data_IF_625505337128
#
_entry.id   IF_625505337128
#
_cell.length_a   1.000
_cell.length_b   1.000
_cell.length_c   1.000
_cell.angle_alpha   90.00
_cell.angle_beta   90.00
_cell.angle_gamma   90.00
#
_symmetry.space_group_name_H-M   'P 1'
#
loop_
_entity.id
_entity.type
_entity.pdbx_description
1 polymer ?
#
# COMPACT_ATOMS: atom_id res chain seq x y z
N UNK A 1 -13.87 -5.44 -0.09
CA UNK A 1 -12.80 -4.88 0.23
C UNK A 1 -13.45 -4.45 1.33
N UNK A 2 -11.92 -5.00 2.41
CA UNK A 2 -12.50 -4.65 3.52
C UNK A 2 -12.32 -2.75 4.05
N UNK A 3 -13.14 -2.15 4.93
CA UNK A 3 -12.89 -0.25 4.90
C UNK A 3 -11.33 -0.25 5.10
N UNK A 4 -10.58 -1.13 5.61
CA UNK A 4 -8.96 -1.13 5.93
C UNK A 4 -8.20 -1.00 5.05
N UNK A 5 -8.34 -1.80 3.61
CA UNK A 5 -8.09 -1.90 2.20
C UNK A 5 -8.18 -0.67 1.17
N UNK A 6 -8.99 0.28 1.62
CA UNK A 6 -9.17 1.16 1.33
C UNK A 6 -8.21 2.71 1.19
N UNK A 7 -7.57 2.64 2.43
CA UNK A 7 -6.85 3.50 2.76
C UNK A 7 -4.93 3.75 1.99
N UNK A 8 -4.45 2.22 1.84
CA UNK A 8 -3.28 1.88 1.31
C UNK A 8 -3.57 2.09 -0.01
N UNK A 9 -4.75 1.61 -0.68
CA UNK A 9 -4.93 1.42 -2.26
C UNK A 9 -5.00 3.39 -2.69
N UNK A 10 -5.65 3.99 -1.91
CA UNK A 10 -5.84 5.42 -2.47
C UNK A 10 -4.33 6.33 -2.11
N UNK A 11 -3.78 5.58 -0.96
CA UNK A 11 -2.44 6.25 -1.20
C UNK A 11 -1.63 5.72 -1.89
N UNK A 12 -1.89 4.71 -2.65
CA UNK A 12 -0.84 4.52 -3.89
C UNK A 12 -1.19 4.65 -4.80
N UNK A 13 -2.21 4.92 -5.14
CA UNK A 13 -3.04 5.77 -6.30
C UNK A 13 -2.43 6.98 -6.69
N UNK A 14 -2.27 8.02 -5.18
CA UNK A 14 -1.73 9.20 -5.72
C UNK A 14 -0.22 9.41 -5.43
N UNK A 15 0.09 8.87 -4.80
CA UNK A 15 1.91 8.01 -5.02
C UNK A 15 2.03 7.85 -6.10
N UNK A 16 1.49 7.02 -6.74
CA UNK A 16 1.66 6.66 -8.48
C UNK A 16 1.72 7.76 -9.00
N UNK A 17 0.39 8.40 -9.35
CA UNK A 17 0.13 9.45 -9.95
C UNK A 17 1.47 10.75 -9.89
N UNK A 18 1.74 10.72 -8.66
CA UNK A 18 2.64 12.12 -8.50
C UNK A 18 4.51 11.52 -9.05
N UNK A 19 4.68 10.08 -8.89
CA UNK A 19 5.78 9.59 -9.62
C UNK A 19 5.90 9.45 -11.08
N UNK A 20 4.66 9.29 -11.64
CA UNK A 20 4.16 9.47 -13.03
C UNK A 20 4.35 11.08 -13.09
N UNK A 21 4.36 12.22 -12.60
CA UNK A 21 4.28 13.14 -12.82
C UNK A 21 5.69 13.88 -12.92
N UNK A 22 6.51 13.06 -12.10
CA UNK A 22 8.15 13.19 -12.00
C UNK A 22 8.84 12.37 -12.66
N UNK A 23 8.30 11.49 -13.14
CA UNK A 23 9.51 10.59 -14.14
C UNK A 23 8.89 11.00 -15.68
N UNK A 24 8.06 11.47 -16.03
CA UNK A 24 7.36 11.54 -17.73
C UNK A 24 8.32 12.76 -18.35
N UNK A 25 9.50 12.92 -19.35
CA UNK A 25 10.41 13.52 -19.89
C UNK A 25 9.66 14.70 -20.31
N UNK A 26 9.94 15.78 -19.29
CA UNK A 26 9.25 16.61 -19.58
C UNK A 26 9.50 18.24 -20.66
N UNK A 27 9.20 18.48 -22.04
CA UNK A 27 9.30 19.28 -23.00
C UNK A 27 10.03 20.52 -22.82
N UNK A 28 9.95 20.77 -21.37
CA UNK A 28 11.01 22.30 -21.19
C UNK A 28 11.12 22.49 -19.98
N UNK A 29 12.31 22.35 -20.08
CA UNK A 29 12.70 23.51 -18.32
C UNK A 29 11.98 24.80 -17.93
N UNK A 30 10.91 25.08 -18.24
CA UNK A 30 10.30 26.33 -17.80
C UNK A 30 8.97 24.84 -17.26
N UNK A 31 8.24 23.72 -17.72
CA UNK A 31 7.12 23.13 -17.28
C UNK A 31 7.81 22.37 -16.21
N UNK A 32 9.00 21.88 -16.21
CA UNK A 32 9.73 20.97 -14.78
C UNK A 32 9.78 22.36 -13.82
N UNK A 33 10.39 23.39 -13.53
CA UNK A 33 10.55 24.10 -12.69
C UNK A 33 9.29 24.73 -12.11
N UNK A 34 8.24 24.96 -12.85
CA UNK A 34 6.45 25.04 -12.76
C UNK A 34 5.90 23.98 -11.78
N UNK A 35 6.60 22.60 -12.30
CA UNK A 35 5.96 21.40 -11.44
C UNK A 35 7.04 21.08 -10.49
N UNK A 36 8.00 21.37 -10.45
CA UNK A 36 8.67 20.71 -9.06
C UNK A 36 8.45 22.20 -8.33
N UNK A 37 8.38 23.22 -8.32
CA UNK A 37 8.26 24.29 -7.71
C UNK A 37 6.81 24.41 -6.82
N UNK A 38 5.56 24.28 -7.70
CA UNK A 38 4.56 23.65 -7.25
C UNK A 38 3.96 22.75 -6.38
N UNK A 39 4.89 21.29 -6.66
CA UNK A 39 5.03 20.34 -5.51
C UNK A 39 5.56 20.84 -4.15
N UNK A 40 6.91 21.71 -4.47
CA UNK A 40 7.84 21.69 -3.53
C UNK A 40 7.05 22.95 -2.41
N UNK A 41 6.25 23.84 -2.81
CA UNK A 41 5.01 25.02 -2.13
C UNK A 41 3.81 24.25 -1.60
N UNK A 42 3.98 22.93 -2.42
CA UNK A 42 2.79 22.50 -1.63
C UNK A 42 3.14 21.42 -0.07
N UNK A 43 4.01 21.30 -1.01
CA UNK A 43 5.15 20.05 0.46
C UNK A 43 5.55 21.15 1.79
N UNK A 44 5.87 22.37 1.00
CA UNK A 44 6.79 23.64 2.56
C UNK A 44 5.17 23.84 2.94
N UNK A 45 4.67 24.16 2.01
CA UNK A 45 3.01 25.40 2.88
C UNK A 45 2.18 24.61 3.89
N UNK A 46 2.34 23.38 3.78
CA UNK A 46 1.52 22.44 4.67
C UNK A 46 2.04 21.39 5.34
N UNK A 47 2.54 21.91 6.33
CA UNK A 47 2.98 20.89 7.01
C UNK A 47 2.53 19.34 7.77
N UNK A 48 1.22 19.68 7.70
CA UNK A 48 0.16 19.02 7.67
C UNK A 48 0.29 17.55 6.54
N UNK A 49 0.65 18.13 5.46
CA UNK A 49 0.76 16.63 4.69
C UNK A 49 2.01 16.29 4.52
N UNK A 50 2.84 16.72 5.04
CA UNK A 50 4.51 15.89 5.43
C UNK A 50 4.12 15.12 7.02
N UNK A 51 3.30 15.16 7.65
CA UNK A 51 3.38 14.54 9.10
C UNK A 51 2.30 13.21 8.60
N UNK A 52 0.92 14.03 7.37
CA UNK A 52 -0.09 12.38 7.13
C UNK A 52 1.36 12.07 5.95
N UNK A 53 1.62 12.09 5.41
CA UNK A 53 2.73 11.55 4.43
C UNK A 53 3.41 10.07 5.17
N UNK A 54 4.03 10.94 6.45
CA UNK A 54 5.17 10.44 6.72
C UNK A 54 4.38 9.37 7.96
N UNK A 55 2.86 9.50 8.64
CA UNK A 55 2.01 8.82 9.33
C UNK A 55 1.77 7.66 8.24
N UNK A 56 1.31 8.02 7.40
CA UNK A 56 1.29 7.16 5.96
C UNK A 56 2.02 5.72 6.17
N UNK A 57 3.31 6.23 5.59
CA UNK A 57 4.41 5.53 5.67
C UNK A 57 4.83 4.62 6.32
N UNK A 58 4.59 5.10 7.64
CA UNK A 58 4.83 4.63 8.91
C UNK A 58 3.67 3.18 9.11
N UNK A 59 2.82 3.71 8.94
CA UNK A 59 1.46 2.91 8.71
C UNK A 59 1.28 1.75 8.24
N UNK A 60 1.65 1.88 6.68
CA UNK A 60 1.88 0.97 5.91
C UNK A 60 3.39 0.14 5.94
N UNK A 61 4.26 0.36 6.87
CA UNK A 61 4.95 -0.20 7.22
C UNK A 61 4.96 -1.18 8.07
N UNK A 62 3.99 -0.95 8.96
CA UNK A 62 3.38 -1.49 10.38
C UNK A 62 2.66 -2.47 9.84
N UNK A 63 1.46 -2.45 8.93
CA UNK A 63 1.09 -2.99 7.58
C UNK A 63 1.83 -4.09 7.38
N UNK A 64 3.13 -3.95 6.76
CA UNK A 64 3.68 -4.14 5.91
C UNK A 64 4.79 -5.73 6.54
N UNK A 65 4.94 -5.21 8.35
CA UNK A 65 5.83 -6.43 8.88
C UNK A 65 4.90 -7.14 9.85
N UNK A 66 3.21 -6.53 9.51
CA UNK A 66 2.40 -7.55 10.11
C UNK A 66 1.89 -8.88 9.13
N UNK A 67 1.96 -8.34 8.07
CA UNK A 67 1.77 -9.39 6.81
C UNK A 67 2.85 -10.05 7.00
N UNK A 68 3.73 -9.50 6.75
CA UNK A 68 4.92 -10.60 6.21
C UNK A 68 5.53 -11.52 7.69
N UNK A 69 5.35 -10.90 8.78
CA UNK A 69 4.84 -12.06 10.21
C UNK A 69 4.02 -13.30 9.53
N UNK A 70 2.79 -12.30 9.18
CA UNK A 70 1.57 -13.75 8.91
C UNK A 70 2.21 -14.64 7.96
N UNK A 71 3.04 -14.15 7.24
CA UNK A 71 3.61 -15.13 6.01
C UNK A 71 4.42 -16.24 6.47
N UNK A 72 5.24 -15.03 6.81
CA UNK A 72 6.56 -16.46 7.76
C UNK A 72 6.24 -17.35 8.49
N UNK A 73 5.39 -17.43 9.33
CA UNK A 73 4.72 -18.18 10.22
C UNK A 73 3.18 -18.21 10.31
N UNK A 74 2.53 -19.48 9.68
CA UNK A 74 1.43 -19.29 9.04
C UNK A 74 0.48 -19.91 10.30
N UNK A 75 -0.23 -19.20 11.17
CA UNK A 75 -0.62 -19.83 11.97
C UNK A 75 -1.58 -21.20 11.58
N UNK A 76 -1.32 -22.26 12.15
CA UNK A 76 -2.04 -23.81 12.15
C UNK A 76 -3.34 -23.23 11.72
N UNK A 77 -3.92 -24.48 10.91
CA UNK A 77 -5.16 -24.49 10.15
C UNK A 77 -6.32 -24.37 11.60
N UNK A 78 -7.14 -23.48 11.72
CA UNK A 78 -7.78 -23.76 13.11
C UNK A 78 -8.53 -25.44 12.83
N UNK A 79 -8.75 -26.06 14.05
CA UNK A 79 -9.15 -27.46 14.04
C UNK A 79 -10.49 -27.54 13.55
N UNK A 80 -10.81 -28.86 12.16
CA UNK A 80 -12.00 -28.91 11.86
C UNK A 80 -13.24 -28.77 12.98
N UNK A 81 -14.39 -28.03 12.68
CA UNK A 81 -15.71 -28.49 13.86
C UNK A 81 -16.17 -29.53 14.26
N UNK A 82 -16.19 -30.19 14.98
CA UNK A 82 -16.55 -31.14 15.63
C UNK A 82 -17.78 -31.81 14.92
N UNK A 83 -17.46 -33.09 14.41
CA UNK A 83 -18.30 -33.69 13.52
C UNK A 83 -19.53 -33.70 14.20
N UNK A 84 -20.67 -33.73 13.42
CA UNK A 84 -22.39 -33.55 14.13
C UNK A 84 -22.57 -35.21 14.74
N UNK A 85 -23.18 -34.43 16.27
CA UNK A 85 -23.42 -35.91 17.04
C UNK A 85 -24.40 -36.95 16.15
N UNK A 86 -24.11 -38.11 16.10
CA UNK A 86 -24.37 -39.05 15.05
C UNK A 86 -25.65 -38.94 15.52
N UNK A 87 -26.67 -38.45 15.02
CA UNK A 87 -28.31 -38.66 15.87
C UNK A 87 -29.00 -37.76 16.13
N UNK A 88 -28.67 -36.47 15.63
CA UNK A 88 -29.31 -34.75 16.40
C UNK A 88 -29.97 -35.25 14.91
N UNK A 89 -31.69 -35.46 14.77
CA UNK A 89 -32.31 -34.34 13.93
C UNK A 89 -31.16 -32.94 13.63
N UNK A 90 -30.90 -32.54 12.77
CA UNK A 90 -30.61 -31.09 12.39
C UNK A 90 -31.78 -29.94 12.95
N UNK A 91 -31.67 -29.31 14.14
CA UNK A 91 -32.19 -28.16 14.45
C UNK A 91 -32.97 -27.40 13.22
N UNK A 92 -34.29 -27.21 13.35
CA UNK A 92 -34.90 -26.51 11.94
C UNK A 92 -34.16 -25.34 11.85
N UNK A 93 -33.54 -25.04 10.56
CA UNK A 93 -32.53 -23.75 10.47
C UNK A 93 -30.84 -24.19 10.64
N UNK A 94 -30.23 -24.99 10.95
CA UNK A 94 -28.89 -24.77 10.99
C UNK A 94 -28.65 -24.95 9.87
N UNK A 95 -27.54 -24.38 9.03
CA UNK A 95 -26.73 -24.76 7.78
C UNK A 95 -26.26 -25.97 8.35
N UNK A 96 -25.92 -26.79 6.94
CA UNK A 96 -25.56 -27.82 6.93
C UNK A 96 -23.66 -27.77 7.56
N UNK A 97 -22.94 -28.28 8.30
CA UNK A 97 -21.45 -27.90 8.16
C UNK A 97 -21.13 -28.12 7.02
N UNK A 98 -20.26 -26.84 6.82
CA UNK A 98 -19.26 -26.67 5.59
C UNK A 98 -18.39 -28.38 5.13
N UNK A 99 -18.25 -28.99 4.09
CA UNK A 99 -17.69 -29.75 3.94
C UNK A 99 -16.06 -29.74 3.71
N UNK A 100 -15.26 -30.27 4.32
CA UNK A 100 -13.79 -30.58 4.94
C UNK A 100 -12.64 -29.87 3.81
N UNK A 101 -13.69 -29.76 2.47
CA UNK A 101 -12.90 -29.23 1.62
C UNK A 101 -13.10 -27.70 1.62
N UNK A 102 -13.94 -27.38 1.78
CA UNK A 102 -14.49 -25.63 2.24
C UNK A 102 -13.23 -24.84 3.20
N UNK A 103 -12.98 -25.92 4.24
CA UNK A 103 -12.31 -25.42 5.42
C UNK A 103 -10.25 -25.00 4.83
N UNK A 104 -10.10 -25.96 3.70
CA UNK A 104 -8.76 -25.75 3.21
C UNK A 104 -9.10 -24.55 2.22
N UNK A 105 -10.16 -24.23 1.48
CA UNK A 105 -10.40 -23.30 0.80
C UNK A 105 -10.14 -22.17 1.32
N UNK A 106 -10.98 -21.92 2.55
CA UNK A 106 -11.10 -20.73 3.16
C UNK A 106 -9.66 -20.15 3.97
N UNK A 107 -8.79 -21.08 4.30
CA UNK A 107 -7.52 -21.06 4.52
C UNK A 107 -6.69 -20.59 3.26
N UNK A 108 -6.44 -20.92 2.42
CA UNK A 108 -5.90 -20.79 1.17
C UNK A 108 -6.11 -19.56 1.17
N UNK A 109 -7.43 -19.21 0.92
CA UNK A 109 -8.02 -17.24 0.95
C UNK A 109 -7.65 -16.41 1.58
N UNK A 110 -7.18 -16.64 3.22
CA UNK A 110 -6.53 -16.25 3.79
C UNK A 110 -4.98 -15.95 3.87
N UNK A 111 -4.31 -16.89 3.11
CA UNK A 111 -3.21 -16.57 3.02
C UNK A 111 -3.02 -15.96 1.81
N UNK A 112 -3.35 -16.25 0.47
CA UNK A 112 -3.80 -14.91 -0.76
C UNK A 112 -4.24 -13.65 -0.51
N UNK A 113 -4.86 -13.20 0.63
CA UNK A 113 -5.38 -12.13 1.30
C UNK A 113 -3.92 -11.60 1.84
N UNK A 114 -3.43 -12.22 2.66
CA UNK A 114 -2.02 -11.68 3.60
C UNK A 114 -0.89 -11.02 2.93
N UNK A 115 -0.52 -12.50 1.53
CA UNK A 115 0.02 -12.47 0.46
C UNK A 115 -0.13 -10.46 -0.41
N UNK A 116 -1.57 -10.52 -0.63
CA UNK A 116 -1.93 -9.67 -2.11
C UNK A 116 -1.51 -8.23 -0.84
N UNK A 117 -2.17 -8.03 0.49
CA UNK A 117 -1.53 -7.09 1.56
C UNK A 117 0.07 -6.69 1.84
N UNK A 118 0.37 -7.75 1.70
CA UNK A 118 1.97 -7.37 2.05
C UNK A 118 2.45 -6.44 0.67
N UNK A 119 2.02 -7.30 -0.50
CA UNK A 119 2.61 -6.65 -2.21
C UNK A 119 2.13 -5.21 -1.80
N UNK A 120 0.96 -4.92 -1.87
CA UNK A 120 0.16 -3.45 -1.62
C UNK A 120 0.87 -2.43 -0.58
N UNK A 121 0.89 -3.18 0.67
CA UNK A 121 2.56 -2.26 1.66
C UNK A 121 3.32 -1.73 1.26
N UNK A 122 3.69 -2.95 0.53
CA UNK A 122 5.61 -2.83 0.40
C UNK A 122 5.69 -2.33 -0.67
N UNK A 123 4.77 -1.98 -1.78
CA UNK A 123 4.95 -1.18 -3.16
C UNK A 123 4.85 0.07 -2.71
N UNK A 124 3.16 0.11 -1.75
CA UNK A 124 3.27 1.57 -1.32
C UNK A 124 4.92 2.60 -0.79
N UNK A 125 5.22 1.52 0.22
CA UNK A 125 6.53 2.12 0.64
C UNK A 125 7.35 2.47 -0.04
N UNK A 126 7.87 1.88 -1.05
CA UNK A 126 8.82 1.82 -2.17
C UNK A 126 8.70 2.59 -2.93
N UNK A 127 7.10 3.31 -3.66
CA UNK A 127 6.67 4.16 -4.26
C UNK A 127 7.07 5.65 -3.57
N UNK A 128 6.48 5.46 -1.95
CA UNK A 128 6.99 6.50 -1.55
C UNK A 128 8.41 7.23 -1.21
N UNK A 129 9.40 5.80 -0.56
CA UNK A 129 11.00 6.33 -1.10
C UNK A 129 11.18 7.09 -2.40
N UNK A 130 10.76 5.59 -3.27
CA UNK A 130 11.25 6.55 -4.57
C UNK A 130 10.78 8.02 -5.06
N UNK A 131 9.44 8.58 -4.90
CA UNK A 131 9.22 9.45 -4.82
C UNK A 131 9.42 10.67 -3.81
N UNK A 132 10.27 10.85 -3.13
CA UNK A 132 11.04 11.42 -1.80
C UNK A 132 12.42 11.45 -3.11
N UNK A 133 13.23 10.37 -3.44
CA UNK A 133 14.42 10.42 -4.32
C UNK A 133 14.46 10.90 -5.38
N UNK A 134 12.88 10.89 -6.07
CA UNK A 134 12.49 11.79 -7.05
C UNK A 134 12.58 13.02 -7.48
N UNK A 135 11.92 13.81 -6.75
CA UNK A 135 11.78 14.83 -5.76
C UNK A 135 13.33 15.92 -5.85
N UNK A 136 13.49 14.93 -4.94
CA UNK A 136 15.05 15.58 -4.38
C UNK A 136 16.08 15.83 -5.65
N UNK A 137 16.32 14.86 -6.68
CA UNK A 137 17.04 14.60 -7.63
C UNK A 137 16.51 15.67 -9.02
N UNK A 138 14.95 16.09 -9.08
CA UNK A 138 14.53 16.40 -10.13
C UNK A 138 14.65 18.13 -9.45
N UNK A 139 14.89 18.64 -7.86
CA UNK A 139 14.91 20.09 -7.69
C UNK A 139 16.47 20.06 -7.84
N UNK A 140 17.54 19.34 -7.21
CA UNK A 140 18.76 19.28 -7.79
C UNK A 140 19.85 19.90 -9.38
N UNK A 141 18.84 18.55 -10.17
CA UNK A 141 18.96 19.36 -11.98
C UNK A 141 18.20 20.46 -12.08
N UNK A 142 17.05 21.37 -11.75
CA UNK A 142 16.08 22.40 -11.78
C UNK A 142 17.75 23.54 -11.02
N UNK A 143 18.14 22.76 -10.13
CA UNK A 143 19.14 24.24 -9.48
C UNK A 143 20.22 24.17 -10.30
N UNK A 144 21.05 23.46 -10.90
CA UNK A 144 22.29 22.92 -11.72
C UNK A 144 21.75 23.80 -12.80
N UNK A 145 20.87 23.80 -13.64
CA UNK A 145 20.71 24.18 -14.96
C UNK A 145 20.18 25.35 -15.02
N UNK A 146 19.79 26.12 -13.46
CA UNK A 146 19.38 27.31 -13.48
C UNK A 146 20.79 27.93 -13.28
N UNK A 147 21.76 27.68 -12.44
CA UNK A 147 23.18 28.08 -12.50
C UNK A 147 23.77 28.29 -13.38
N UNK A 148 23.89 26.70 -14.27
CA UNK A 148 24.48 27.02 -15.74
C UNK A 148 24.04 28.63 -16.72
N UNK A 149 22.99 28.71 -16.71
CA UNK A 149 21.85 29.99 -17.53
C UNK A 149 22.60 31.36 -16.78
N UNK A 150 23.04 31.25 -15.59
CA UNK A 150 23.54 32.28 -14.88
C UNK A 150 24.80 32.93 -15.15
N UNK A 151 25.49 31.84 -15.02
CA UNK A 151 26.69 31.79 -15.59
C UNK A 151 27.41 32.29 -16.98
#
# INVERSE_FOLDING_TARGET
MLPGDVLPVASLVVQSLVCLLLVIPMPSNSVRGMIVGGLNRIWDQHPAIRSAAALLCVFNAFLFITELRRLSWPEPPPPPPPPPRRGMPGLPGMPPPPPVNDFACEFQLGLFRSERNAYMSGFSLFIYFMMRRLLEIQQMLYKARKAEKEA
#
